data_IF_678061774295
#
_entry.id   IF_678061774295
#
_cell.length_a   1.000
_cell.length_b   1.000
_cell.length_c   1.000
_cell.angle_alpha   90.00
_cell.angle_beta   90.00
_cell.angle_gamma   90.00
#
_symmetry.space_group_name_H-M   'P 1'
#
loop_
_entity.id
_entity.type
_entity.pdbx_description
1 polymer ?
#
# COMPACT_ATOMS: atom_id res chain seq x y z
N UNK A 1 -15.68 -9.40 36.71
CA UNK A 1 -14.52 -8.91 36.56
C UNK A 1 -14.14 -9.50 35.33
N UNK A 2 -13.94 -8.17 34.30
CA UNK A 2 -13.22 -8.46 33.01
C UNK A 2 -11.62 -8.86 33.10
N UNK A 3 -10.98 -9.57 32.87
CA UNK A 3 -9.48 -9.72 32.57
C UNK A 3 -9.16 -8.65 31.71
N UNK A 4 -8.13 -7.82 32.25
CA UNK A 4 -7.46 -6.45 31.85
C UNK A 4 -6.87 -6.87 30.01
N UNK A 5 -7.18 -6.20 28.87
CA UNK A 5 -6.87 -6.80 27.26
C UNK A 5 -5.17 -6.62 27.57
N UNK A 6 -4.71 -7.84 26.94
CA UNK A 6 -2.87 -8.18 26.78
C UNK A 6 -2.70 -6.56 26.31
N UNK A 7 -1.56 -6.64 26.47
CA UNK A 7 -0.64 -5.18 26.27
C UNK A 7 -0.49 -5.84 24.58
N UNK A 8 -0.63 -4.76 23.94
CA UNK A 8 -0.78 -4.28 22.29
C UNK A 8 0.65 -4.57 21.98
N UNK A 9 1.09 -5.28 21.09
CA UNK A 9 2.95 -5.82 20.93
C UNK A 9 3.04 -4.26 20.89
N UNK A 10 4.33 -3.57 21.29
CA UNK A 10 4.85 -1.91 21.26
C UNK A 10 5.54 -2.32 19.91
N UNK A 11 4.88 -1.90 18.76
CA UNK A 11 5.15 -1.82 17.52
C UNK A 11 6.70 -1.43 17.85
N UNK A 12 7.88 -2.23 17.23
CA UNK A 12 9.23 -1.18 17.09
C UNK A 12 9.31 -0.90 15.71
N UNK A 13 8.61 0.32 15.24
CA UNK A 13 8.69 1.00 14.33
C UNK A 13 10.02 1.36 14.36
N UNK A 14 11.29 0.57 14.23
CA UNK A 14 12.38 0.19 14.30
C UNK A 14 13.12 0.84 12.55
N UNK A 15 12.55 1.25 11.53
CA UNK A 15 13.03 1.91 10.15
C UNK A 15 12.09 2.46 9.29
N UNK A 16 11.86 3.53 8.30
CA UNK A 16 11.56 3.78 7.90
C UNK A 16 10.62 2.54 6.39
N UNK A 17 12.12 1.55 6.50
CA UNK A 17 11.95 0.58 5.57
C UNK A 17 10.93 -0.37 6.01
N UNK A 18 10.45 -0.62 7.32
CA UNK A 18 9.23 -1.44 8.47
C UNK A 18 8.25 -1.52 7.69
N UNK A 19 7.70 0.35 7.17
CA UNK A 19 6.40 0.09 6.46
C UNK A 19 6.68 -0.52 4.87
N UNK A 20 7.71 -0.51 4.45
CA UNK A 20 8.31 -0.65 2.92
C UNK A 20 7.77 -2.55 2.69
N UNK A 21 8.71 -3.02 3.90
CA UNK A 21 8.91 -4.29 4.13
C UNK A 21 7.38 -4.79 4.31
N UNK A 22 6.70 -4.37 4.80
CA UNK A 22 4.93 -4.47 5.39
C UNK A 22 4.31 -4.25 4.10
N UNK A 23 4.62 -3.20 3.44
CA UNK A 23 3.55 -3.06 2.19
C UNK A 23 3.93 -4.65 1.06
N UNK A 24 5.15 -4.54 0.86
CA UNK A 24 5.86 -5.69 -0.24
C UNK A 24 5.20 -7.06 0.06
N UNK A 25 5.54 -7.18 1.56
CA UNK A 25 5.25 -8.64 2.35
C UNK A 25 4.13 -9.22 2.93
N UNK A 26 2.98 -8.07 2.76
CA UNK A 26 1.73 -7.97 3.89
C UNK A 26 1.73 -8.31 5.17
N UNK A 27 3.27 -8.62 5.25
CA UNK A 27 3.12 -9.15 6.79
C UNK A 27 4.13 -8.06 7.35
N UNK A 28 3.93 -7.69 8.96
CA UNK A 28 4.77 -7.13 9.89
C UNK A 28 6.07 -7.59 10.52
N UNK A 29 7.15 -6.57 10.49
CA UNK A 29 8.28 -6.96 10.42
C UNK A 29 8.52 -8.70 11.59
N UNK A 30 7.52 -8.15 13.24
CA UNK A 30 8.08 -8.98 14.01
C UNK A 30 7.44 -10.54 13.36
N UNK A 31 6.29 -10.34 12.85
CA UNK A 31 5.62 -11.76 11.82
C UNK A 31 6.79 -12.26 11.20
N UNK A 32 7.20 -11.53 10.11
CA UNK A 32 8.44 -12.12 9.19
C UNK A 32 9.82 -13.05 9.96
N UNK A 33 9.75 -12.14 11.13
CA UNK A 33 11.38 -12.55 12.02
C UNK A 33 10.62 -13.87 12.58
N UNK A 34 9.56 -13.92 13.26
CA UNK A 34 8.99 -15.61 13.68
C UNK A 34 8.69 -16.32 12.15
N UNK A 35 8.53 -16.16 11.33
CA UNK A 35 8.61 -16.88 10.46
C UNK A 35 9.72 -17.27 9.42
N UNK A 36 10.74 -16.87 9.19
CA UNK A 36 12.52 -16.91 9.36
C UNK A 36 13.23 -17.57 10.28
N UNK A 37 12.43 -17.91 11.98
CA UNK A 37 12.62 -18.31 12.96
C UNK A 37 12.59 -20.02 12.60
N UNK A 38 11.40 -19.99 11.92
CA UNK A 38 10.41 -21.42 11.78
C UNK A 38 10.76 -22.16 10.06
N UNK A 39 11.76 -21.19 9.94
CA UNK A 39 11.90 -21.81 8.54
C UNK A 39 10.93 -22.15 7.14
N UNK A 40 10.02 -20.93 7.25
CA UNK A 40 8.24 -20.93 6.35
C UNK A 40 8.75 -20.12 5.33
N UNK A 41 9.86 -19.18 5.03
CA UNK A 41 10.09 -17.97 4.12
C UNK A 41 10.93 -18.71 3.22
N UNK A 42 10.61 -18.18 1.88
CA UNK A 42 11.31 -18.59 0.86
C UNK A 42 12.92 -17.75 0.95
N UNK A 43 13.86 -18.64 -0.17
CA UNK A 43 15.06 -18.23 0.44
C UNK A 43 15.71 -16.26 0.17
N UNK A 44 14.33 -16.01 -0.71
CA UNK A 44 14.62 -14.58 -1.03
C UNK A 44 14.02 -13.15 0.22
N UNK A 45 12.63 -14.01 0.79
CA UNK A 45 12.40 -13.57 2.00
C UNK A 45 13.33 -13.50 3.09
N UNK A 46 13.98 -14.82 3.26
CA UNK A 46 15.04 -15.34 4.35
C UNK A 46 15.98 -14.27 4.53
N UNK A 47 16.85 -14.25 3.01
CA UNK A 47 18.10 -13.14 3.07
C UNK A 47 17.35 -11.68 3.46
N UNK A 48 16.20 -10.99 2.80
CA UNK A 48 15.49 -9.96 3.29
C UNK A 48 15.27 -9.96 5.04
N UNK A 49 14.91 -10.58 5.57
CA UNK A 49 14.61 -10.74 7.06
C UNK A 49 16.69 -10.84 7.73
N UNK A 50 17.43 -11.67 7.50
CA UNK A 50 18.52 -11.74 7.86
C UNK A 50 19.28 -10.28 7.52
N UNK A 51 19.13 -9.30 6.34
CA UNK A 51 19.40 -8.00 6.52
C UNK A 51 18.64 -7.23 7.15
N UNK A 52 17.31 -7.20 7.41
CA UNK A 52 16.79 -6.68 8.32
C UNK A 52 17.47 -6.36 9.73
N UNK A 53 17.85 -8.01 10.09
CA UNK A 53 17.85 -8.15 11.69
C UNK A 53 19.58 -7.17 11.69
N UNK A 54 20.74 -7.53 10.22
CA UNK A 54 21.53 -6.47 10.60
C UNK A 54 21.30 -5.02 10.88
N UNK A 55 20.28 -4.80 10.29
CA UNK A 55 19.87 -3.05 10.32
C UNK A 55 19.58 -2.34 12.12
N UNK A 56 18.91 -3.88 12.09
CA UNK A 56 17.70 -3.46 13.79
C UNK A 56 19.16 -3.58 14.61
N UNK A 57 20.23 -4.44 14.54
CA UNK A 57 21.42 -4.51 15.23
C UNK A 57 22.62 -3.50 15.36
N UNK A 58 22.21 -3.12 14.08
CA UNK A 58 23.03 -1.40 13.52
C UNK A 58 22.75 -0.18 14.37
N UNK A 59 20.90 -0.12 13.97
CA UNK A 59 20.52 0.94 15.22
C UNK A 59 20.37 0.77 16.67
N UNK A 60 20.14 -0.60 17.03
CA UNK A 60 20.80 -0.24 18.39
C UNK A 60 22.10 -0.13 18.65
N UNK A 61 23.25 -0.07 17.93
CA UNK A 61 24.28 0.25 18.17
C UNK A 61 24.48 1.78 17.91
N UNK A 62 23.73 2.49 16.92
CA UNK A 62 23.75 4.15 17.54
C UNK A 62 22.87 4.66 18.32
N UNK A 63 21.90 4.24 18.74
CA UNK A 63 20.84 4.21 20.03
C UNK A 63 21.71 3.97 21.08
N UNK A 64 22.99 3.46 21.55
CA UNK A 64 23.50 3.31 22.64
C UNK A 64 24.98 4.07 22.37
N UNK A 65 25.29 4.13 21.50
CA UNK A 65 26.21 5.48 21.55
C UNK A 65 25.43 6.68 21.69
N UNK A 66 24.58 7.03 21.25
CA UNK A 66 23.53 8.64 20.95
C UNK A 66 23.42 8.72 22.74
N UNK A 67 23.29 7.77 23.58
CA UNK A 67 22.57 8.02 24.63
C UNK A 67 23.81 8.12 25.21
N UNK A 68 24.58 7.29 25.36
CA UNK A 68 26.16 7.32 26.02
C UNK A 68 26.71 8.80 26.16
N UNK A 69 26.71 9.50 24.65
CA UNK A 69 27.10 10.75 24.32
C UNK A 69 26.43 11.74 25.21
N UNK A 70 24.94 11.69 25.62
CA UNK A 70 23.87 12.64 26.27
C UNK A 70 24.20 12.33 27.34
N UNK A 71 24.77 10.82 27.79
CA UNK A 71 24.81 11.36 29.58
C UNK A 71 26.21 11.76 29.42
N UNK A 72 27.35 11.73 28.64
CA UNK A 72 28.52 12.55 28.85
C UNK A 72 28.75 14.01 28.95
N UNK A 73 27.71 14.37 28.10
CA UNK A 73 27.55 15.58 28.13
C UNK A 73 26.35 16.27 29.19
N UNK A 74 25.63 15.25 29.81
CA UNK A 74 24.73 15.79 31.03
C UNK A 74 25.42 16.73 31.96
N UNK A 75 26.29 16.95 32.33
CA UNK A 75 27.35 17.35 33.15
C UNK A 75 27.01 16.56 34.78
N UNK A 76 26.96 15.08 34.67
CA UNK A 76 27.22 14.50 35.28
C UNK A 76 28.83 13.65 35.74
N UNK A 77 29.76 14.32 34.98
CA UNK A 77 31.15 13.85 34.99
C UNK A 77 32.04 15.42 35.17
N UNK A 78 33.41 15.47 35.78
CA UNK A 78 34.10 16.82 35.79
C UNK A 78 34.88 16.67 34.75
N UNK A 79 34.50 18.43 34.28
CA UNK A 79 35.44 18.85 32.82
C UNK A 79 36.89 18.80 33.52
N UNK A 80 37.24 17.45 32.58
CA UNK A 80 38.52 17.53 32.44
C UNK A 80 38.94 16.53 31.24
N UNK A 81 40.33 16.72 31.18
CA UNK A 81 40.92 15.84 29.52
C UNK A 81 40.62 14.19 29.82
N UNK A 82 40.36 14.00 30.43
CA UNK A 82 39.38 12.55 30.32
C UNK A 82 38.19 12.51 29.88
N UNK A 83 37.61 13.39 30.05
CA UNK A 83 36.09 13.46 30.03
C UNK A 83 36.06 14.01 28.14
N UNK A 84 37.18 14.73 27.56
CA UNK A 84 36.80 15.11 26.12
C UNK A 84 37.35 13.80 25.63
N UNK A 85 38.61 13.08 26.12
CA UNK A 85 38.73 11.96 24.95
C UNK A 85 37.77 10.76 25.18
N UNK A 86 36.50 10.75 26.29
CA UNK A 86 36.06 9.46 26.35
C UNK A 86 35.01 10.38 25.17
N UNK A 87 34.46 12.05 25.26
CA UNK A 87 33.78 12.33 24.35
C UNK A 87 34.00 11.89 23.05
N UNK A 88 35.14 12.06 22.36
CA UNK A 88 36.12 11.76 20.95
C UNK A 88 35.39 10.74 20.51
N UNK A 89 35.97 9.80 21.75
CA UNK A 89 35.91 8.48 21.78
C UNK A 89 34.43 7.54 20.82
N UNK A 90 33.33 8.28 21.75
CA UNK A 90 32.18 8.00 21.58
C UNK A 90 31.49 8.78 20.49
N UNK A 91 31.92 9.53 19.92
CA UNK A 91 31.42 10.41 18.53
C UNK A 91 32.59 9.30 17.30
N UNK A 92 33.69 9.35 17.77
CA UNK A 92 34.12 8.46 16.14
C UNK A 92 33.05 7.10 16.48
N UNK A 93 32.69 6.54 17.82
CA UNK A 93 31.87 4.98 17.84
C UNK A 93 30.57 5.14 16.78
N UNK A 94 29.85 6.62 17.61
CA UNK A 94 28.98 6.96 16.54
C UNK A 94 28.93 7.08 15.10
N UNK A 95 30.14 7.65 14.87
CA UNK A 95 30.49 7.74 13.58
C UNK A 95 30.48 6.42 12.89
N UNK A 96 31.44 5.59 13.31
CA UNK A 96 31.21 3.93 13.34
C UNK A 96 29.96 4.06 12.52
N UNK A 97 29.01 3.57 13.80
CA UNK A 97 27.65 2.87 13.93
C UNK A 97 26.58 3.34 12.69
N UNK A 98 26.74 4.71 12.55
CA UNK A 98 26.16 5.44 11.58
C UNK A 98 26.78 5.07 10.04
N UNK A 99 27.59 4.83 9.50
CA UNK A 99 28.28 4.11 8.49
C UNK A 99 28.04 2.62 8.82
N UNK A 100 27.80 1.91 9.25
CA UNK A 100 27.17 0.45 9.48
C UNK A 100 25.96 0.52 9.15
N UNK A 101 25.04 1.34 10.27
CA UNK A 101 23.80 1.35 9.79
C UNK A 101 23.11 1.82 8.39
N UNK A 102 23.94 2.75 7.72
CA UNK A 102 23.26 3.35 6.65
C UNK A 102 23.80 2.15 5.15
N UNK A 103 25.09 1.45 5.75
CA UNK A 103 25.46 0.36 4.69
C UNK A 103 24.32 -0.66 4.90
N UNK A 104 23.59 -1.22 6.10
CA UNK A 104 23.04 -2.18 6.21
C UNK A 104 21.11 -1.62 5.61
N UNK A 105 20.54 -0.47 5.93
CA UNK A 105 19.84 0.14 4.91
C UNK A 105 20.25 0.23 3.55
N UNK A 106 21.48 0.22 2.62
CA UNK A 106 21.39 0.13 1.44
C UNK A 106 21.27 -1.49 1.09
N UNK A 107 22.02 -2.18 2.21
CA UNK A 107 21.76 -4.14 1.98
C UNK A 107 20.27 -4.24 1.88
N UNK A 108 19.45 -3.56 3.02
CA UNK A 108 17.49 -4.51 3.15
C UNK A 108 17.45 -3.32 1.89
N UNK A 109 17.48 -2.34 1.01
CA UNK A 109 17.04 -1.90 0.08
C UNK A 109 17.19 -2.52 -1.23
N UNK A 110 18.97 -2.63 -1.74
CA UNK A 110 19.04 -3.57 -2.76
C UNK A 110 18.17 -5.23 -2.73
N UNK A 111 17.83 -5.79 -1.06
CA UNK A 111 17.19 -7.13 -1.30
C UNK A 111 15.65 -6.90 -1.94
N UNK A 112 15.34 -5.74 -1.29
CA UNK A 112 14.01 -5.20 -1.67
C UNK A 112 12.96 -5.48 -3.31
N UNK A 113 14.58 -4.43 -3.65
CA UNK A 113 14.25 -3.99 -4.96
C UNK A 113 13.76 -5.26 -6.15
N UNK A 114 14.95 -6.62 -6.06
CA UNK A 114 13.87 -7.32 -7.07
C UNK A 114 12.85 -8.44 -6.56
N UNK A 115 12.52 -7.85 -5.35
CA UNK A 115 11.13 -8.68 -4.99
C UNK A 115 9.91 -7.45 -5.08
N UNK A 116 10.03 -6.09 -5.02
CA UNK A 116 9.16 -5.40 -5.51
C UNK A 116 9.41 -5.66 -7.16
N UNK A 117 9.89 -5.92 -7.73
CA UNK A 117 9.86 -5.77 -8.90
C UNK A 117 9.08 -7.04 -9.79
N UNK A 118 9.45 -8.59 -9.25
CA UNK A 118 8.43 -9.26 -8.91
C UNK A 118 7.52 -9.10 -8.77
N UNK A 119 6.63 -8.27 -7.85
CA UNK A 119 5.48 -8.11 -7.27
C UNK A 119 4.81 -7.04 -7.79
N UNK A 120 5.63 -6.22 -8.56
CA UNK A 120 5.19 -5.59 -9.67
C UNK A 120 4.81 -6.04 -11.44
N UNK A 121 5.60 -7.33 -11.62
CA UNK A 121 5.51 -7.98 -12.69
C UNK A 121 4.42 -9.17 -12.62
N UNK A 122 4.07 -9.43 -11.65
CA UNK A 122 2.89 -10.28 -10.84
C UNK A 122 1.69 -9.15 -10.88
N UNK A 123 1.30 -8.22 -10.08
CA UNK A 123 0.34 -7.47 -9.77
C UNK A 123 0.24 -6.86 -11.80
N UNK A 124 -1.38 -7.71 -11.96
CA UNK A 124 -1.81 -6.90 -12.47
C UNK A 124 -1.75 -5.70 -13.28
N UNK A 125 -1.39 -5.05 -14.14
CA UNK A 125 -1.80 -3.55 -14.31
C UNK A 125 -2.61 -3.36 -13.54
N UNK A 126 -2.20 -2.27 -12.65
CA UNK A 126 -3.46 -1.44 -12.56
C UNK A 126 -3.54 -0.40 -13.38
N UNK A 127 -4.37 -1.02 -14.31
CA UNK A 127 -5.07 -0.16 -15.61
C UNK A 127 -6.02 0.70 -14.73
N UNK A 128 -5.94 2.16 -14.49
CA UNK A 128 -6.46 2.70 -14.61
C UNK A 128 -7.85 2.30 -14.80
N UNK A 129 -8.75 2.50 -14.09
CA UNK A 129 -10.57 1.68 -13.87
C UNK A 129 -10.78 2.61 -14.92
N UNK A 130 -11.04 2.28 -16.29
CA UNK A 130 -11.98 3.07 -17.03
C UNK A 130 -13.05 3.14 -16.87
N UNK A 131 -13.97 4.20 -16.78
CA UNK A 131 -14.82 4.94 -16.65
C UNK A 131 -16.33 3.97 -16.43
N UNK A 132 -15.75 3.21 -17.76
CA UNK A 132 -17.14 1.93 -17.48
C UNK A 132 -16.84 0.91 -16.37
N UNK A 133 -15.81 0.68 -16.12
CA UNK A 133 -15.29 -0.04 -15.11
C UNK A 133 -15.63 0.15 -13.49
N UNK A 134 -15.29 1.30 -13.65
CA UNK A 134 -15.95 2.40 -12.17
C UNK A 134 -17.06 2.21 -12.18
N UNK A 135 -18.03 1.99 -13.06
CA UNK A 135 -19.57 2.54 -13.09
C UNK A 135 -20.10 1.34 -12.73
N UNK A 136 -19.24 0.14 -13.10
CA UNK A 136 -19.89 -1.22 -13.15
C UNK A 136 -18.92 -2.03 -11.68
N UNK A 137 -18.11 -1.52 -11.10
CA UNK A 137 -18.14 -1.21 -9.64
C UNK A 137 -18.82 -0.48 -8.64
N UNK A 138 -19.14 0.47 -9.32
CA UNK A 138 -20.16 0.93 -8.47
C UNK A 138 -21.28 0.81 -7.88
N UNK A 139 -22.03 0.18 -9.04
CA UNK A 139 -23.06 -0.87 -9.48
C UNK A 139 -23.33 -2.35 -8.70
N UNK A 140 -22.43 -2.75 -8.79
CA UNK A 140 -22.11 -3.93 -7.89
C UNK A 140 -21.99 -3.52 -6.69
N UNK A 141 -20.83 -2.31 -6.62
CA UNK A 141 -21.37 -2.43 -4.65
C UNK A 141 -22.38 -1.84 -4.12
N UNK A 142 -23.17 -1.86 -4.85
CA UNK A 142 -24.93 -1.46 -3.94
C UNK A 142 -25.58 -3.28 -3.85
N UNK A 143 -24.90 -4.33 -4.28
CA UNK A 143 -25.20 -5.62 -4.49
C UNK A 143 -25.64 -5.70 -5.94
N UNK A 144 -25.14 -6.69 -6.36
CA UNK A 144 -25.68 -7.44 -7.71
C UNK A 144 -25.71 -8.96 -7.82
N UNK A 145 -26.50 -9.46 -8.79
CA UNK A 145 -27.10 -11.18 -8.73
C UNK A 145 -26.67 -11.05 -10.61
N UNK A 146 -26.30 -12.43 -10.62
CA UNK A 146 -25.51 -12.87 -12.18
C UNK A 146 -27.31 -13.61 -12.24
N UNK A 147 -27.76 -13.89 -13.49
CA UNK A 147 -28.86 -14.69 -14.12
C UNK A 147 -28.45 -14.73 -14.90
N UNK A 148 -28.87 -16.17 -15.84
CA UNK A 148 -29.12 -16.72 -16.86
C UNK A 148 -30.42 -16.32 -17.91
N UNK A 149 -30.54 -15.65 -18.79
CA UNK A 149 -31.95 -15.79 -19.36
C UNK A 149 -32.16 -16.87 -20.17
N UNK A 150 -33.56 -17.50 -19.65
CA UNK A 150 -33.46 -18.65 -19.81
C UNK A 150 -34.30 -18.70 -21.19
N UNK A 151 -34.59 -17.91 -21.93
CA UNK A 151 -34.79 -18.08 -23.43
C UNK A 151 -33.74 -17.53 -24.48
N UNK A 152 -32.76 -17.19 -24.08
CA UNK A 152 -31.39 -16.89 -24.84
C UNK A 152 -30.05 -17.28 -24.31
N UNK A 153 -30.42 -17.80 -23.01
CA UNK A 153 -29.22 -18.77 -22.58
C UNK A 153 -27.82 -17.67 -21.72
N UNK A 154 -28.30 -16.22 -22.22
CA UNK A 154 -27.37 -15.23 -22.18
C UNK A 154 -27.47 -14.54 -20.77
N UNK A 155 -25.85 -14.82 -20.05
CA UNK A 155 -26.07 -14.33 -18.81
C UNK A 155 -25.98 -12.62 -18.49
N UNK A 156 -26.12 -12.43 -17.40
CA UNK A 156 -26.18 -10.90 -17.05
C UNK A 156 -26.32 -10.65 -15.61
N UNK A 157 -25.40 -9.67 -15.28
CA UNK A 157 -25.61 -9.32 -13.76
C UNK A 157 -26.88 -8.01 -13.72
N UNK A 158 -27.27 -8.11 -12.53
CA UNK A 158 -28.53 -7.16 -12.73
C UNK A 158 -28.11 -6.43 -11.40
N UNK A 159 -27.56 -5.49 -11.09
CA UNK A 159 -27.50 -4.61 -10.05
C UNK A 159 -28.53 -4.23 -9.25
N UNK A 160 -28.53 -3.49 -7.60
CA UNK A 160 -29.61 -3.74 -6.95
C UNK A 160 -30.25 -2.40 -7.85
N UNK A 161 -29.88 -1.56 -8.02
CA UNK A 161 -30.04 -0.17 -8.93
C UNK A 161 -30.81 -0.26 -10.49
N UNK A 162 -30.45 -1.80 -10.58
CA UNK A 162 -31.52 -1.94 -11.80
C UNK A 162 -30.67 -2.13 -12.85
N UNK A 163 -29.12 -1.40 -12.62
CA UNK A 163 -28.48 -1.75 -14.09
C UNK A 163 -27.84 -3.19 -14.34
N UNK A 164 -28.03 -3.23 -16.01
CA UNK A 164 -27.81 -4.60 -16.23
C UNK A 164 -25.82 -4.54 -17.01
N UNK A 165 -25.35 -5.27 -16.30
CA UNK A 165 -24.10 -5.41 -16.53
C UNK A 165 -23.89 -6.86 -17.51
N UNK A 166 -23.57 -6.56 -18.61
CA UNK A 166 -23.10 -7.70 -19.54
C UNK A 166 -21.93 -8.52 -19.37
N UNK A 167 -22.13 -10.01 -19.20
CA UNK A 167 -21.33 -11.03 -18.70
C UNK A 167 -19.34 -11.00 -19.41
N UNK A 168 -19.63 -10.08 -20.02
CA UNK A 168 -17.88 -10.44 -20.64
C UNK A 168 -17.23 -9.62 -19.99
N UNK A 169 -18.61 -8.46 -19.45
CA UNK A 169 -17.64 -7.44 -18.67
C UNK A 169 -17.55 -7.85 -17.33
N UNK A 170 -18.32 -8.82 -16.42
CA UNK A 170 -18.16 -8.95 -15.17
C UNK A 170 -17.07 -10.23 -15.41
N UNK A 171 -16.83 -11.04 -16.56
CA UNK A 171 -15.65 -11.82 -16.55
C UNK A 171 -14.43 -11.01 -16.57
N UNK A 172 -13.87 -9.66 -17.00
CA UNK A 172 -13.17 -9.10 -17.16
C UNK A 172 -13.20 -8.70 -15.80
N UNK A 173 -13.99 -7.88 -15.12
CA UNK A 173 -13.29 -7.82 -13.47
C UNK A 173 -13.26 -8.72 -12.47
N UNK A 174 -13.75 -10.25 -13.02
CA UNK A 174 -13.25 -10.90 -12.75
C UNK A 174 -11.75 -11.67 -12.59
N UNK A 175 -11.36 -11.57 -13.96
CA UNK A 175 -9.99 -11.96 -14.68
C UNK A 175 -8.80 -10.62 -13.37
N UNK A 176 -9.56 -9.92 -13.46
CA UNK A 176 -8.89 -8.62 -12.91
C UNK A 176 -9.16 -8.66 -10.97
N UNK A 177 -9.14 -9.33 -10.94
CA UNK A 177 -9.19 -9.72 -9.39
C UNK A 177 -10.48 -8.74 -8.83
N UNK A 178 -11.25 -8.27 -9.41
CA UNK A 178 -12.01 -7.17 -8.93
C UNK A 178 -13.68 -7.16 -7.86
N UNK A 179 -13.97 -8.71 -8.33
CA UNK A 179 -14.73 -9.24 -8.30
C UNK A 179 -14.79 -10.84 -8.35
N UNK A 180 -15.93 -11.13 -7.16
CA UNK A 180 -16.22 -12.63 -6.95
C UNK A 180 -17.24 -12.82 -6.95
N UNK A 181 -17.74 -14.00 -7.59
CA UNK A 181 -19.00 -14.90 -7.53
C UNK A 181 -19.08 -15.35 -6.19
N UNK A 182 -20.07 -15.88 -5.59
CA UNK A 182 -20.59 -16.54 -4.92
C UNK A 182 -21.19 -18.31 -5.45
N UNK A 183 -19.99 -19.05 -5.66
CA UNK A 183 -20.45 -20.29 -5.97
C UNK A 183 -21.54 -21.29 -5.49
N UNK A 184 -22.07 -20.82 -4.35
CA UNK A 184 -22.36 -21.36 -3.23
C UNK A 184 -24.14 -21.38 -3.84
N UNK A 185 -24.54 -20.15 -4.36
CA UNK A 185 -25.90 -20.12 -5.08
C UNK A 185 -25.92 -20.47 -6.33
N UNK A 186 -27.44 -21.27 -6.74
CA UNK A 186 -27.52 -21.85 -8.15
C UNK A 186 -28.14 -20.41 -9.07
N UNK A 187 -27.39 -20.50 -9.85
CA UNK A 187 -27.58 -19.49 -11.10
C UNK A 187 -29.00 -18.80 -11.33
N UNK A 188 -29.85 -20.08 -11.57
CA UNK A 188 -31.34 -19.24 -11.48
C UNK A 188 -32.19 -18.68 -10.66
N UNK A 189 -31.70 -18.43 -9.13
CA UNK A 189 -31.80 -18.08 -7.88
C UNK A 189 -31.38 -16.64 -8.24
N UNK A 190 -30.38 -16.59 -9.18
CA UNK A 190 -29.52 -15.35 -8.63
C UNK A 190 -28.73 -15.60 -8.29
N UNK A 191 -27.18 -15.66 -8.82
CA UNK A 191 -26.00 -15.83 -8.08
C UNK A 191 -25.69 -14.56 -7.42
N UNK A 192 -24.86 -14.69 -6.11
CA UNK A 192 -24.74 -12.86 -5.35
C UNK A 192 -22.94 -12.59 -6.28
N UNK A 193 -22.67 -11.35 -6.20
CA UNK A 193 -21.48 -11.20 -7.20
C UNK A 193 -21.26 -9.84 -6.38
N UNK A 194 -19.98 -10.27 -5.53
CA UNK A 194 -19.80 -8.78 -4.50
C UNK A 194 -17.83 -8.72 -5.13
N UNK A 195 -17.66 -7.21 -4.77
CA UNK A 195 -16.55 -6.78 -4.30
C UNK A 195 -15.05 -7.57 -4.03
N UNK A 196 -14.31 -7.30 -4.46
CA UNK A 196 -13.39 -8.17 -3.24
C UNK A 196 -12.60 -6.79 -2.41
N UNK A 197 -11.29 -7.26 -2.16
CA UNK A 197 -10.89 -6.11 -1.51
C UNK A 197 -10.01 -5.27 -2.16
N UNK A 198 -9.62 -6.23 -2.91
CA UNK A 198 -8.65 -4.52 -4.31
C UNK A 198 -9.79 -3.85 -4.93
N UNK A 199 -10.99 -5.03 -5.49
CA UNK A 199 -12.24 -4.01 -6.27
C UNK A 199 -12.65 -2.61 -4.97
N UNK A 200 -12.49 -2.74 -4.21
CA UNK A 200 -12.95 -1.90 -3.11
C UNK A 200 -12.01 -0.78 -3.12
N UNK A 201 -10.56 -0.97 -3.04
CA UNK A 201 -9.61 -0.31 -2.67
C UNK A 201 -9.37 0.39 -4.08
N UNK A 202 -9.84 -0.16 -5.43
CA UNK A 202 -9.23 0.44 -6.54
C UNK A 202 -10.58 1.26 -6.76
N UNK A 203 -11.37 1.65 -6.07
CA UNK A 203 -13.16 2.14 -6.01
C UNK A 203 -12.79 3.46 -5.04
N UNK A 204 -11.97 3.24 -4.18
CA UNK A 204 -11.27 4.08 -3.57
C UNK A 204 -10.17 5.42 -4.06
N UNK A 205 -9.48 4.06 -4.55
CA UNK A 205 -7.90 4.89 -5.39
C UNK A 205 -8.55 5.74 -6.33
N UNK A 206 -9.55 5.59 -7.12
CA UNK A 206 -10.52 6.09 -8.33
C UNK A 206 -10.88 7.39 -7.65
N UNK A 207 -11.87 7.78 -6.20
CA UNK A 207 -12.06 8.25 -5.78
C UNK A 207 -11.21 9.27 -5.34
N UNK A 208 -10.14 9.32 -5.16
CA UNK A 208 -8.72 10.30 -4.69
C UNK A 208 -8.37 10.33 -5.24
N UNK A 209 -7.94 9.99 -6.98
CA UNK A 209 -7.32 10.82 -7.86
C UNK A 209 -7.58 12.62 -7.55
N UNK A 210 -6.91 13.33 -7.72
CA UNK A 210 -7.21 14.82 -7.87
C UNK A 210 -7.39 14.99 -9.26
N UNK A 211 -8.50 15.36 -9.49
CA UNK A 211 -9.17 16.36 -10.31
C UNK A 211 -8.72 17.55 -10.45
N UNK A 212 -7.60 17.38 -11.00
CA UNK A 212 -6.69 18.77 -11.69
C UNK A 212 -7.15 18.52 -13.04
N UNK A 213 -8.43 18.47 -13.50
CA UNK A 213 -8.36 19.32 -15.05
C UNK A 213 -8.82 20.17 -15.05
N UNK A 214 -8.23 21.79 -14.94
CA UNK A 214 -9.38 22.30 -15.65
C UNK A 214 -10.08 22.88 -16.54
N UNK A 215 -10.91 23.69 -16.67
CA UNK A 215 -11.77 23.45 -17.09
C UNK A 215 -11.30 24.29 -18.39
N UNK A 216 -10.78 23.27 -19.64
CA UNK A 216 -10.49 23.72 -21.05
C UNK A 216 -11.84 24.89 -21.37
N UNK A 217 -11.91 26.00 -21.13
CA UNK A 217 -13.55 26.87 -21.15
C UNK A 217 -13.02 26.91 -23.43
N UNK A 218 -13.77 26.30 -23.89
CA UNK A 218 -13.79 25.64 -25.20
C UNK A 218 -14.42 27.07 -25.91
N UNK A 219 -13.34 28.12 -26.19
CA UNK A 219 -13.45 29.17 -27.21
C UNK A 219 -14.59 29.28 -28.28
N UNK A 220 -15.29 29.22 -28.11
CA UNK A 220 -16.52 29.30 -29.08
C UNK A 220 -16.43 30.43 -30.06
N UNK A 221 -16.23 30.06 -31.75
CA UNK A 221 -16.10 31.37 -32.50
C UNK A 221 -17.57 31.63 -32.89
N UNK A 222 -18.01 32.52 -32.30
CA UNK A 222 -18.79 34.03 -32.73
C UNK A 222 -18.43 35.11 -33.18
N UNK A 223 -18.87 34.24 -34.31
CA UNK A 223 -19.23 35.30 -35.58
C UNK A 223 -20.06 36.67 -35.35
N UNK A 224 -19.11 38.22 -35.78
CA UNK A 224 -19.57 38.96 -35.19
C UNK A 224 -21.19 39.38 -36.32
N UNK A 225 -22.43 39.78 -35.61
CA UNK A 225 -22.75 40.36 -36.81
C UNK A 225 -22.96 42.35 -35.90
N UNK A 226 -23.34 42.68 -36.98
CA UNK A 226 -23.71 44.51 -37.07
C UNK A 226 -24.86 45.12 -36.03
N UNK A 227 -24.37 45.72 -35.38
CA UNK A 227 -25.63 46.79 -34.67
C UNK A 227 -26.00 48.00 -35.78
N UNK A 228 -27.77 48.02 -35.85
CA UNK A 228 -28.19 49.36 -36.52
C UNK A 228 -28.33 50.49 -35.44
N UNK A 229 -28.20 51.26 -36.24
CA UNK A 229 -28.21 52.69 -35.67
C UNK A 229 -29.38 53.38 -34.63
N UNK A 230 -29.09 53.45 -33.86
CA UNK A 230 -30.57 54.20 -33.32
C UNK A 230 -30.53 56.04 -33.64
N UNK A 231 -31.20 56.71 -34.48
CA UNK A 231 -31.49 57.96 -34.68
C UNK A 231 -32.67 58.39 -34.11
N UNK A 232 -32.39 59.69 -33.93
CA UNK A 232 -33.40 60.89 -32.66
C UNK A 232 -33.15 60.73 -31.18
#
# INVERSE_FOLDING_TARGET
MHPPPAPAPTRRAVSPLDHRLQAVTGHDVDTLWAYRDRGILDEQHAHLVDRHRELAKAQTSVTFYLRLLNRLSSGEFDVDSALFTRIDRTVDQLEEATAARDAAARKVLAALEPIEAAAAACAPDARQLSTDDQAALLAIAGGAKLYEHLLTGRMSVTAASGIRIPHAKLQQLEDAGLVVRDTGHPLHAGQPVALTDAGRAALFAARRAPTVQAPKVSARPGASRPTPAQRR
#
